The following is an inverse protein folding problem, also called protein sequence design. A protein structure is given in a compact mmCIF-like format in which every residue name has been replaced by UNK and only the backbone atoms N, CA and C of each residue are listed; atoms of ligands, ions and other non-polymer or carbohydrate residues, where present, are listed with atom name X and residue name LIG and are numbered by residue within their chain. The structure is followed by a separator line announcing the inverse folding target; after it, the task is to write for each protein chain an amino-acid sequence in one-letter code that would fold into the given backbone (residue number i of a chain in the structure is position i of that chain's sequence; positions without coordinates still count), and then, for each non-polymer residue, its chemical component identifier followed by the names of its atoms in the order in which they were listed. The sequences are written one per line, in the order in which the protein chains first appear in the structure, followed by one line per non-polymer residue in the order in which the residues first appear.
data_IF_354974064718
#
_entry.id   IF_354974064718
#
_cell.length_a   1.000
_cell.length_b   1.000
_cell.length_c   1.000
_cell.angle_alpha   90.00
_cell.angle_beta   90.00
_cell.angle_gamma   90.00
#
_symmetry.space_group_name_H-M   'P 1'
#
loop_
_entity.id
_entity.type
_entity.pdbx_description
1 polymer ?
#
# COMPACT_ATOMS: atom_id res chain seq x y z
N UNK A 1 -16.79 24.98 -39.18
CA UNK A 1 -16.83 24.77 -37.88
C UNK A 1 -16.39 23.27 -38.07
N UNK A 2 -15.73 23.14 -37.17
CA UNK A 2 -14.66 22.04 -36.76
C UNK A 2 -15.11 20.59 -36.56
N UNK A 3 -14.77 19.68 -37.28
CA UNK A 3 -15.15 18.81 -37.11
C UNK A 3 -14.41 18.38 -36.44
N UNK A 4 -14.90 17.17 -35.09
CA UNK A 4 -13.80 16.45 -33.87
C UNK A 4 -13.91 15.13 -34.32
N UNK A 5 -12.30 15.02 -34.74
CA UNK A 5 -11.68 13.34 -34.64
C UNK A 5 -11.76 12.98 -33.61
N UNK A 6 -12.28 12.07 -33.40
CA UNK A 6 -12.72 10.77 -32.28
C UNK A 6 -11.29 10.07 -32.71
N UNK A 7 -10.37 9.92 -31.70
CA UNK A 7 -9.41 9.06 -31.61
C UNK A 7 -9.66 8.02 -31.64
N UNK A 8 -10.01 7.07 -32.17
CA UNK A 8 -10.04 5.26 -31.80
C UNK A 8 -8.85 4.77 -31.00
N UNK A 9 -8.86 4.49 -30.14
CA UNK A 9 -7.67 3.67 -29.60
C UNK A 9 -7.92 2.64 -30.22
N UNK A 10 -7.16 2.13 -30.91
CA UNK A 10 -6.87 1.07 -31.25
C UNK A 10 -5.93 0.11 -30.36
N UNK A 11 -6.24 -0.36 -29.47
CA UNK A 11 -5.43 -1.22 -28.48
C UNK A 11 -5.21 -2.74 -29.31
N UNK A 12 -3.45 -2.65 -30.13
CA UNK A 12 -3.35 -4.27 -30.38
C UNK A 12 -2.97 -5.09 -29.21
N UNK A 13 -3.28 -5.84 -28.98
CA UNK A 13 -3.16 -7.13 -28.16
C UNK A 13 -2.24 -7.66 -28.66
N UNK A 14 -0.54 -7.27 -28.46
CA UNK A 14 0.50 -8.43 -29.06
C UNK A 14 0.18 -9.22 -28.25
N UNK A 15 -0.46 -10.49 -28.09
CA UNK A 15 -0.24 -11.88 -26.79
C UNK A 15 1.65 -12.22 -27.17
N UNK A 16 2.38 -11.61 -25.92
CA UNK A 16 3.43 -12.07 -25.93
C UNK A 16 3.09 -13.49 -24.52
N UNK A 17 3.68 -14.85 -25.38
CA UNK A 17 3.71 -15.72 -24.50
C UNK A 17 4.25 -15.19 -23.38
N UNK A 18 3.47 -14.94 -22.03
CA UNK A 18 3.62 -15.30 -20.90
C UNK A 18 4.15 -16.93 -20.44
N UNK A 19 5.21 -17.09 -20.05
CA UNK A 19 5.81 -17.97 -19.21
C UNK A 19 5.21 -18.69 -18.17
N UNK A 20 3.99 -18.90 -17.69
CA UNK A 20 3.28 -18.87 -17.01
C UNK A 20 3.67 -19.47 -15.39
N UNK A 21 4.63 -18.68 -14.99
CA UNK A 21 4.68 -19.14 -13.29
C UNK A 21 3.76 -18.97 -12.63
N UNK A 22 2.98 -20.72 -11.98
CA UNK A 22 2.21 -20.57 -11.66
C UNK A 22 1.74 -20.19 -10.15
N UNK A 23 2.15 -18.54 -9.81
CA UNK A 23 1.85 -18.03 -8.08
C UNK A 23 0.38 -17.17 -8.87
N UNK A 24 -0.89 -17.47 -8.60
CA UNK A 24 -1.92 -16.70 -8.95
C UNK A 24 -1.38 -15.51 -7.56
N UNK A 25 -0.88 -14.19 -8.09
CA UNK A 25 -0.95 -12.93 -7.64
C UNK A 25 -2.04 -12.94 -6.27
N UNK A 26 -1.64 -13.03 -5.10
CA UNK A 26 -3.11 -12.97 -4.27
C UNK A 26 -2.80 -11.40 -4.28
N UNK A 27 -4.21 -10.94 -5.34
CA UNK A 27 -4.43 -9.40 -5.60
C UNK A 27 -5.09 -8.57 -4.49
N UNK A 28 -4.13 -8.14 -3.63
CA UNK A 28 -4.34 -7.20 -2.55
C UNK A 28 -5.44 -6.51 -2.90
N UNK A 29 -6.86 -6.91 -1.93
CA UNK A 29 -7.67 -5.99 -1.63
C UNK A 29 -7.80 -4.87 -0.68
N UNK A 30 -8.02 -4.16 -1.35
CA UNK A 30 -7.76 -2.38 -0.71
C UNK A 30 -8.89 -2.31 0.04
N UNK A 31 -9.34 -1.67 1.35
CA UNK A 31 -10.75 -1.02 2.00
C UNK A 31 -10.52 0.78 2.10
N UNK A 32 -10.02 1.07 0.84
CA UNK A 32 -9.94 2.83 0.32
C UNK A 32 -10.66 2.71 -0.74
N UNK A 33 -11.46 4.28 -0.78
CA UNK A 33 -12.31 4.56 -1.61
C UNK A 33 -10.97 5.18 -2.45
N UNK A 34 -10.51 4.00 -3.67
CA UNK A 34 -9.82 5.05 -4.78
C UNK A 34 -10.52 5.34 -5.74
N UNK A 35 -10.67 6.62 -6.31
CA UNK A 35 -11.26 7.20 -7.21
C UNK A 35 -10.20 7.85 -8.13
N UNK A 36 -10.39 8.32 -9.16
CA UNK A 36 -9.49 8.83 -10.52
C UNK A 36 -9.08 10.63 -9.39
N UNK A 37 -9.79 10.85 -8.85
CA UNK A 37 -9.36 12.52 -8.24
C UNK A 37 -8.05 12.05 -7.37
N UNK A 38 -8.18 10.81 -6.58
CA UNK A 38 -7.18 10.57 -5.31
C UNK A 38 -5.90 9.65 -5.84
N UNK A 39 -6.47 9.18 -7.12
CA UNK A 39 -5.77 8.50 -7.62
C UNK A 39 -4.01 8.94 -7.95
N UNK A 40 -3.03 7.72 -6.81
CA UNK A 40 -1.50 8.73 -6.81
C UNK A 40 -0.89 8.39 -8.63
N UNK A 41 -1.45 8.56 -9.36
CA UNK A 41 -0.93 8.26 -10.91
C UNK A 41 0.94 8.58 -11.30
N UNK A 42 1.43 9.21 -10.89
CA UNK A 42 2.62 9.85 -10.70
C UNK A 42 3.72 8.75 -10.05
N UNK A 43 3.04 8.02 -8.90
CA UNK A 43 4.10 6.97 -8.02
C UNK A 43 3.13 5.83 -9.13
N UNK A 44 2.16 5.59 -9.33
CA UNK A 44 2.26 4.35 -10.58
C UNK A 44 2.48 4.41 -11.50
N UNK A 45 2.83 5.34 -12.42
CA UNK A 45 3.45 4.87 -13.59
C UNK A 45 5.05 4.81 -13.43
N UNK A 46 5.59 5.72 -12.27
CA UNK A 46 7.35 5.59 -11.74
C UNK A 46 6.85 4.04 -11.30
N UNK A 47 6.34 2.96 -10.35
CA UNK A 47 7.06 2.07 -10.26
C UNK A 47 6.22 1.13 -11.07
N UNK A 48 5.39 1.34 -12.54
CA UNK A 48 5.22 -0.08 -13.31
C UNK A 48 5.48 1.14 -14.85
N UNK A 49 6.59 0.58 -15.19
CA UNK A 49 7.05 1.48 -16.33
C UNK A 49 6.66 0.89 -17.66
N UNK A 50 6.24 -0.52 -17.43
CA UNK A 50 5.53 -1.16 -18.67
C UNK A 50 4.57 -0.75 -18.99
N UNK A 51 3.22 -0.13 -17.85
CA UNK A 51 2.08 0.85 -18.14
C UNK A 51 2.58 2.02 -18.49
N UNK A 52 3.49 2.64 -17.99
CA UNK A 52 3.84 4.24 -18.11
C UNK A 52 4.03 3.59 -19.84
N UNK A 53 4.90 3.32 -20.19
CA UNK A 53 5.55 2.90 -21.77
C UNK A 53 4.40 2.54 -22.72
N UNK A 54 3.10 2.03 -22.42
CA UNK A 54 2.03 1.72 -23.23
C UNK A 54 0.97 2.71 -22.99
N UNK A 55 0.79 3.66 -21.44
CA UNK A 55 -0.37 4.63 -21.59
C UNK A 55 0.32 6.02 -21.20
N UNK A 56 1.34 6.51 -21.03
CA UNK A 56 1.86 7.55 -20.71
C UNK A 56 1.52 7.56 -18.99
N UNK A 57 1.70 8.99 -19.08
CA UNK A 57 1.67 10.01 -17.04
C UNK A 57 -0.07 10.42 -17.20
N UNK A 58 -0.58 10.24 -18.14
CA UNK A 58 -2.44 10.37 -18.00
C UNK A 58 -3.12 10.57 -16.86
N UNK A 59 -3.56 10.33 -16.08
CA UNK A 59 -4.09 10.11 -14.39
C UNK A 59 -5.52 9.51 -14.53
N UNK A 60 -6.25 10.05 -15.90
CA UNK A 60 -7.56 9.36 -16.27
C UNK A 60 -7.27 7.67 -16.74
N UNK A 61 -6.35 7.92 -17.75
CA UNK A 61 -6.13 6.92 -18.27
C UNK A 61 -5.31 5.64 -17.19
N UNK A 62 -4.56 5.76 -17.00
CA UNK A 62 -3.41 5.19 -15.24
C UNK A 62 -4.56 4.36 -14.26
N UNK A 63 -5.13 5.58 -13.79
CA UNK A 63 -6.97 5.54 -13.07
C UNK A 63 -7.20 3.88 -13.63
N UNK A 64 -7.90 4.53 -14.88
CA UNK A 64 -8.95 3.24 -15.41
C UNK A 64 -8.02 2.17 -15.86
N UNK A 65 -7.11 2.24 -16.17
CA UNK A 65 -5.91 0.42 -15.75
C UNK A 65 -5.64 -0.19 -14.58
N UNK A 66 -5.44 0.55 -13.99
CA UNK A 66 -5.76 0.06 -12.51
C UNK A 66 -6.53 -0.44 -12.11
N UNK A 67 -8.41 0.13 -11.91
CA UNK A 67 -9.68 -0.29 -12.06
C UNK A 67 -9.97 -1.39 -12.72
N UNK A 68 -9.47 -1.33 -13.97
CA UNK A 68 -9.96 -2.63 -14.89
C UNK A 68 -9.47 -3.88 -15.37
N UNK A 69 -7.94 -3.82 -14.68
CA UNK A 69 -6.76 -4.98 -14.67
C UNK A 69 -5.77 -4.84 -13.91
N UNK A 70 -5.46 -3.69 -13.44
CA UNK A 70 -4.08 -3.45 -12.95
C UNK A 70 -4.44 -4.49 -11.14
N UNK A 71 -5.43 -4.46 -10.54
CA UNK A 71 -5.85 -5.12 -9.68
C UNK A 71 -5.30 -6.90 -9.58
N UNK A 72 -6.28 -6.74 -11.55
CA UNK A 72 -6.08 -8.40 -11.17
C UNK A 72 -4.63 -8.80 -11.65
N UNK A 73 -3.89 -8.02 -12.26
CA UNK A 73 -2.21 -7.59 -12.57
C UNK A 73 -1.49 -8.14 -11.41
N UNK A 74 -2.29 -7.82 -9.79
CA UNK A 74 -1.29 -7.58 -8.52
C UNK A 74 -0.50 -6.24 -8.30
N UNK A 75 -1.09 -5.45 -9.31
CA UNK A 75 -0.72 -4.24 -8.95
C UNK A 75 -1.06 -3.49 -7.93
N UNK A 76 -0.47 -3.21 -7.06
CA UNK A 76 -1.12 -2.09 -6.18
C UNK A 76 -1.28 -0.53 -5.97
N UNK A 77 -1.96 0.16 -5.18
CA UNK A 77 -1.97 1.31 -4.99
C UNK A 77 -1.36 1.99 -4.15
N UNK A 78 -0.28 3.24 -3.87
CA UNK A 78 0.24 3.52 -2.65
C UNK A 78 -0.67 4.64 -2.29
N UNK A 79 -0.90 4.37 -0.52
CA UNK A 79 -2.25 5.27 -0.02
C UNK A 79 -1.71 6.18 0.73
N UNK A 80 -2.05 7.10 -0.03
CA UNK A 80 -2.03 8.66 0.44
C UNK A 80 -2.74 9.71 1.23
N UNK A 81 -2.22 10.81 1.99
CA UNK A 81 -3.12 11.72 2.69
C UNK A 81 -4.70 12.06 1.66
N UNK A 82 -4.59 12.10 0.67
CA UNK A 82 -5.56 12.11 -0.54
C UNK A 82 -6.16 11.53 -0.50
N UNK A 83 -5.47 10.18 -0.40
CA UNK A 83 -6.64 8.62 -0.26
C UNK A 83 -7.74 8.72 0.86
N UNK A 84 -6.77 8.86 2.26
CA UNK A 84 -6.99 8.95 3.36
C UNK A 84 -8.40 10.07 3.26
N UNK A 85 -8.20 11.37 3.13
CA UNK A 85 -9.36 12.29 2.92
C UNK A 85 -10.13 12.33 2.25
N UNK A 86 -10.26 11.28 1.34
CA UNK A 86 -11.44 11.61 0.53
C UNK A 86 -12.06 9.94 1.03
N UNK A 87 -12.37 9.44 2.31
CA UNK A 87 -12.47 8.26 2.68
C UNK A 87 -14.02 9.00 3.27
N UNK A 88 -15.17 7.96 3.21
CA UNK A 88 -16.15 7.89 4.07
C UNK A 88 -15.75 8.35 5.55
N UNK A 89 -15.01 7.66 5.90
CA UNK A 89 -14.69 7.40 7.78
C UNK A 89 -13.31 8.72 7.64
N UNK A 90 -13.43 9.63 6.89
CA UNK A 90 -11.89 10.54 7.59
C UNK A 90 -11.87 10.97 7.99
N UNK A 91 -12.68 11.73 9.31
CA UNK A 91 -12.67 11.87 10.35
C UNK A 91 -12.53 11.21 11.93
N UNK A 92 -12.39 9.69 11.35
CA UNK A 92 -11.93 8.73 12.72
C UNK A 92 -10.90 8.50 13.11
N UNK A 93 -10.75 8.20 13.99
CA UNK A 93 -9.41 8.34 14.77
C UNK A 93 -7.92 7.43 14.30
N UNK A 94 -8.83 6.22 13.14
CA UNK A 94 -8.06 5.55 13.27
C UNK A 94 -7.81 6.41 11.40
N UNK A 95 -8.47 6.72 10.52
CA UNK A 95 -7.95 7.39 9.87
C UNK A 95 -6.92 8.84 9.72
N UNK A 96 -6.93 9.46 11.18
CA UNK A 96 -6.37 10.36 11.99
C UNK A 96 -5.02 9.58 12.16
N UNK A 97 -5.12 8.61 12.66
CA UNK A 97 -3.96 8.35 13.01
C UNK A 97 -3.11 7.69 12.05
N UNK A 98 -3.72 6.84 11.06
CA UNK A 98 -3.00 6.52 9.16
C UNK A 98 -2.04 7.83 8.62
N UNK A 99 -3.31 9.41 8.81
CA UNK A 99 -2.87 10.24 8.54
C UNK A 99 -1.67 11.03 9.18
N UNK A 100 -1.10 10.65 10.45
CA UNK A 100 -0.29 10.70 11.52
C UNK A 100 1.08 9.76 11.21
N UNK A 101 0.77 8.78 10.17
CA UNK A 101 1.98 8.32 10.16
C UNK A 101 2.13 8.34 9.04
N UNK A 102 1.50 9.17 8.22
CA UNK A 102 2.41 9.41 7.02
C UNK A 102 3.16 10.04 6.95
N UNK A 103 2.94 11.25 8.56
CA UNK A 103 4.14 12.28 8.31
C UNK A 103 5.14 11.69 9.63
N UNK A 104 4.89 10.66 9.81
CA UNK A 104 5.84 9.28 10.52
C UNK A 104 7.07 9.30 9.65
N UNK A 105 6.48 8.49 8.26
CA UNK A 105 7.27 7.56 7.10
C UNK A 105 8.78 8.36 7.10
N UNK A 106 8.62 9.42 6.68
CA UNK A 106 10.06 9.94 5.87
C UNK A 106 10.87 10.64 6.90
N UNK A 107 10.80 9.75 7.85
CA UNK A 107 11.37 10.12 9.52
C UNK A 107 11.94 9.01 9.91
N UNK A 108 12.25 7.75 9.30
CA UNK A 108 12.20 6.01 9.06
C UNK A 108 12.65 6.02 8.04
N UNK A 109 12.29 6.66 6.42
CA UNK A 109 13.14 5.86 5.21
C UNK A 109 13.21 7.02 4.22
N UNK A 110 13.68 7.03 2.97
CA UNK A 110 13.80 7.72 2.05
C UNK A 110 13.62 7.22 0.83
N UNK A 111 13.81 7.62 -0.04
CA UNK A 111 13.59 7.31 -1.77
C UNK A 111 14.94 6.95 -2.10
N UNK A 112 16.01 7.03 -1.74
CA UNK A 112 17.15 6.42 -2.25
C UNK A 112 17.60 5.18 -1.64
N UNK A 113 16.47 4.50 -0.38
CA UNK A 113 16.04 2.65 -0.49
C UNK A 113 15.48 2.01 -1.13
N UNK A 114 15.99 0.82 -1.14
CA UNK A 114 15.49 -0.37 -1.64
C UNK A 114 14.09 -0.42 -1.15
N UNK A 115 13.30 -1.54 -1.14
CA UNK A 115 12.35 -1.76 -0.75
C UNK A 115 12.56 -2.82 0.87
N UNK A 116 13.19 -3.70 0.53
CA UNK A 116 13.74 -4.22 1.39
C UNK A 116 14.54 -3.90 3.00
N UNK A 117 15.17 -2.52 2.17
CA UNK A 117 15.71 -1.49 3.22
C UNK A 117 14.73 -0.90 4.30
N UNK A 118 13.58 -0.25 3.22
CA UNK A 118 12.65 0.55 3.98
C UNK A 118 11.54 -0.51 4.90
N UNK A 119 11.54 -1.57 4.57
CA UNK A 119 10.86 -2.66 5.72
C UNK A 119 11.55 -3.03 6.85
N UNK A 120 12.64 -3.44 6.50
CA UNK A 120 13.65 -3.07 7.92
C UNK A 120 13.81 -1.79 8.57
N UNK A 121 13.65 -1.16 8.19
CA UNK A 121 14.08 0.50 8.43
C UNK A 121 12.48 0.55 9.68
N UNK A 122 11.10 0.43 8.64
CA UNK A 122 9.85 0.51 9.55
C UNK A 122 9.92 -0.59 10.56
N UNK A 123 10.17 -1.85 10.59
CA UNK A 123 10.44 -3.08 11.56
C UNK A 123 11.34 -2.60 12.60
N UNK A 124 12.19 -1.99 12.48
CA UNK A 124 13.05 -1.59 13.74
C UNK A 124 12.71 -0.37 14.58
N UNK A 125 11.94 0.51 13.29
CA UNK A 125 11.43 1.70 14.09
C UNK A 125 9.99 1.73 14.75
N UNK A 126 9.21 0.22 14.44
CA UNK A 126 8.24 -0.05 15.21
C UNK A 126 8.80 -0.58 16.66
N UNK A 127 9.54 -1.66 16.40
CA UNK A 127 9.84 -2.36 18.09
C UNK A 127 10.54 -1.33 18.79
N UNK A 128 10.98 -0.59 18.26
CA UNK A 128 11.70 0.54 19.14
C UNK A 128 10.66 1.42 19.67
N UNK A 129 9.90 2.54 18.88
CA UNK A 129 9.09 3.13 19.07
C UNK A 129 7.39 2.81 19.70
N UNK A 130 7.27 1.58 19.19
CA UNK A 130 5.85 1.37 20.17
C UNK A 130 5.96 0.20 21.44
N UNK A 131 5.00 0.58 22.12
CA UNK A 131 4.90 0.07 23.19
C UNK A 131 4.22 -1.48 23.52
N UNK A 132 4.55 -2.52 23.55
CA UNK A 132 3.51 -3.76 23.55
C UNK A 132 2.27 -3.51 24.95
N UNK A 133 1.05 -3.58 24.83
CA UNK A 133 0.54 -3.44 25.76
C UNK A 133 -1.31 -3.75 25.48
N UNK A 134 -2.20 -3.64 26.45
CA UNK A 134 -2.99 -3.66 25.84
C UNK A 134 -3.96 -2.18 26.51
N UNK A 135 -4.45 -1.86 25.91
CA UNK A 135 -5.38 -0.13 26.36
C UNK A 135 -6.75 -0.42 27.22
N UNK A 136 -7.47 0.49 27.76
CA UNK A 136 -8.53 0.13 28.74
C UNK A 136 -9.68 0.88 27.36
N UNK A 137 -9.72 1.01 26.31
CA UNK A 137 -10.52 1.07 25.22
C UNK A 137 -9.87 0.14 24.05
N UNK A 138 -10.60 -0.05 22.95
CA UNK A 138 -9.82 -0.78 21.96
C UNK A 138 -8.72 0.37 20.77
N UNK A 139 -8.22 1.07 21.41
CA UNK A 139 -7.12 1.77 20.66
C UNK A 139 -5.88 0.50 20.17
N UNK A 140 -5.78 -0.21 21.30
CA UNK A 140 -4.25 -1.34 21.09
C UNK A 140 -4.80 -2.33 20.02
N UNK A 141 -5.84 -2.50 19.62
CA UNK A 141 -5.96 -3.48 18.89
C UNK A 141 -6.14 -2.40 17.14
N UNK A 142 -5.60 -1.17 16.91
CA UNK A 142 -5.70 -0.81 16.22
C UNK A 142 -4.35 0.11 15.93
N UNK A 143 -3.97 1.03 14.62
CA UNK A 143 -3.19 1.86 14.46
C UNK A 143 -3.19 2.66 15.47
N UNK A 144 -4.14 3.29 15.95
CA UNK A 144 -4.35 4.35 16.80
C UNK A 144 -3.40 4.02 18.23
N UNK A 145 -3.23 3.04 18.90
CA UNK A 145 -1.80 3.02 20.29
C UNK A 145 -0.84 3.26 19.47
N UNK A 146 -0.62 2.91 18.53
CA UNK A 146 0.76 3.23 17.68
C UNK A 146 1.06 4.47 17.66
N UNK A 147 0.12 5.55 16.73
CA UNK A 147 0.28 6.66 16.63
C UNK A 147 -0.17 7.54 17.62
N UNK A 148 -0.63 7.37 18.91
CA UNK A 148 -1.02 8.07 19.94
C UNK A 148 -0.11 7.74 21.05
N UNK A 149 1.45 7.39 21.18
CA UNK A 149 1.93 7.07 21.92
C UNK A 149 1.36 5.82 23.46
N UNK A 150 0.24 5.00 22.71
CA UNK A 150 -0.34 4.12 23.42
C UNK A 150 -0.06 2.59 23.36
N UNK A 151 -0.41 1.90 24.51
CA UNK A 151 0.40 0.61 24.36
C UNK A 151 -0.78 0.27 23.33
N UNK A 152 0.28 -1.28 22.28
CA UNK A 152 -0.39 -2.05 21.27
C UNK A 152 -0.18 -3.36 21.08
N UNK A 153 -1.32 -4.08 20.96
CA UNK A 153 -1.42 -5.42 20.80
C UNK A 153 -0.94 -6.15 19.78
N UNK A 154 -0.58 -7.18 18.93
CA UNK A 154 -0.35 -7.92 18.13
C UNK A 154 -1.32 -7.36 16.76
N UNK A 155 -2.58 -6.99 17.08
CA UNK A 155 -3.54 -6.89 15.90
C UNK A 155 -3.18 -5.25 15.34
N UNK A 156 -2.78 -4.41 16.43
CA UNK A 156 -2.32 -3.19 16.51
C UNK A 156 -1.12 -2.79 15.74
N UNK A 157 0.06 -4.00 15.89
CA UNK A 157 1.25 -3.90 14.92
C UNK A 157 1.15 -4.06 13.83
N UNK A 158 -0.01 -5.07 13.36
CA UNK A 158 -0.06 -6.35 11.86
C UNK A 158 -0.71 -4.61 11.21
N UNK A 159 -1.70 -3.84 11.90
CA UNK A 159 -2.63 -3.33 11.02
C UNK A 159 -1.16 -1.79 10.88
N UNK A 160 -0.40 -1.65 11.44
CA UNK A 160 0.56 -0.51 11.47
C UNK A 160 1.56 -0.83 10.48
N UNK A 161 1.72 -1.63 10.70
CA UNK A 161 2.91 -2.90 9.85
C UNK A 161 2.06 -2.53 8.03
N UNK A 162 1.26 -2.93 7.95
CA UNK A 162 0.48 -3.01 6.86
C UNK A 162 0.43 -1.41 6.17
N UNK A 163 -0.31 -0.62 7.13
CA UNK A 163 -0.31 0.48 6.72
C UNK A 163 1.05 1.51 6.14
N UNK A 164 2.16 0.87 6.68
CA UNK A 164 3.32 1.46 6.46
C UNK A 164 3.49 1.13 5.30
N UNK A 165 3.72 -0.16 5.10
CA UNK A 165 4.04 -0.96 3.40
C UNK A 165 3.26 -0.11 2.56
N UNK A 166 1.48 -0.15 2.57
CA UNK A 166 0.71 0.35 1.76
C UNK A 166 1.40 1.87 1.73
N UNK A 167 1.72 2.62 2.44
CA UNK A 167 1.72 4.49 2.20
C UNK A 167 3.58 4.36 1.73
N UNK A 168 4.30 2.98 1.21
CA UNK A 168 5.31 3.17 0.58
C UNK A 168 5.23 2.42 -0.95
N UNK A 169 4.08 1.90 -0.89
CA UNK A 169 3.43 1.26 -2.11
C UNK A 169 4.29 -0.01 -2.39
N UNK A 170 4.99 -0.66 -1.51
CA UNK A 170 5.38 -2.39 -0.72
C UNK A 170 4.52 -2.97 -0.50
N UNK A 171 3.92 -3.76 -1.29
CA UNK A 171 2.53 -5.22 -0.99
C UNK A 171 3.28 -5.85 -0.10
N UNK A 172 2.35 -5.39 1.11
CA UNK A 172 1.97 -6.85 2.16
C UNK A 172 0.44 -6.66 2.78
N UNK A 173 0.37 -7.88 3.39
CA UNK A 173 -0.67 -8.17 3.51
C UNK A 173 -1.18 -9.08 5.04
N UNK A 174 -1.94 -8.30 5.52
CA UNK A 174 -1.93 -9.50 7.61
C UNK A 174 -2.76 -10.65 7.32
N UNK A 175 -2.04 -11.06 7.63
CA UNK A 175 -2.67 -12.80 8.07
C UNK A 175 -4.19 -12.84 8.38
N UNK A 176 -4.79 -14.16 8.17
CA UNK A 176 -6.11 -14.49 8.43
C UNK A 176 -6.02 -14.31 10.07
N UNK A 177 -5.20 -14.47 10.85
CA UNK A 177 -4.98 -14.14 12.14
C UNK A 177 -5.47 -12.99 12.52
N UNK A 178 -5.17 -11.93 11.98
CA UNK A 178 -5.34 -10.23 12.16
C UNK A 178 -3.46 -10.00 13.32
N UNK A 179 -2.63 -11.01 12.98
CA UNK A 179 -1.57 -10.82 14.00
C UNK A 179 -0.33 -10.58 13.82
N UNK A 180 -0.03 -10.84 11.87
CA UNK A 180 1.07 -10.88 11.56
C UNK A 180 0.61 -10.49 10.30
N UNK A 181 1.96 -10.37 9.54
CA UNK A 181 1.59 -9.66 7.97
C UNK A 181 2.54 -10.62 7.11
N UNK A 182 2.59 -10.66 5.99
CA UNK A 182 3.59 -11.21 4.94
C UNK A 182 4.22 -10.10 4.30
N UNK A 183 5.34 -9.71 3.68
CA UNK A 183 5.56 -8.57 2.80
C UNK A 183 6.21 -8.85 1.39
N UNK A 184 6.14 -8.92 0.58
CA UNK A 184 6.60 -8.90 -0.88
C UNK A 184 8.11 -7.71 -1.15
N UNK A 185 9.15 -8.45 -1.16
CA UNK A 185 9.96 -8.09 -1.53
C UNK A 185 10.87 -8.39 -2.13
N UNK A 186 11.16 -7.78 -3.42
CA UNK A 186 12.01 -7.96 -4.64
C UNK A 186 10.81 -9.66 -5.60
N UNK A 187 9.63 -9.94 -5.14
CA UNK A 187 9.02 -11.16 -5.39
C UNK A 187 9.15 -12.42 -4.55
N UNK A 188 9.49 -12.03 -3.47
CA UNK A 188 9.75 -12.94 -2.56
C UNK A 188 8.74 -12.70 -1.38
N UNK A 189 7.92 -13.64 -1.04
CA UNK A 189 6.98 -13.48 0.42
C UNK A 189 8.17 -13.26 1.62
N UNK A 190 8.30 -12.76 2.61
CA UNK A 190 8.32 -12.97 4.12
C UNK A 190 7.58 -12.63 5.37
N UNK A 191 7.90 -13.61 5.85
CA UNK A 191 6.43 -13.61 7.53
C UNK A 191 7.20 -12.40 8.19
N UNK A 192 6.08 -11.45 8.63
CA UNK A 192 6.14 -10.11 9.51
C UNK A 192 5.74 -10.42 10.66
N UNK A 193 6.38 -10.48 12.42
CA UNK A 193 5.53 -10.62 13.29
C UNK A 193 6.01 -9.70 14.55
N UNK A 194 5.77 -8.61 15.13
CA UNK A 194 5.86 -7.87 15.54
C UNK A 194 5.35 -7.77 16.39
N UNK A 195 5.73 -7.64 18.05
CA UNK A 195 7.37 -7.39 18.37
C UNK A 195 7.91 -8.32 18.03
N UNK A 196 7.86 -8.97 18.20
CA UNK A 196 8.37 -10.42 18.64
C UNK A 196 9.61 -11.12 17.76
N UNK A 197 9.41 -10.12 15.89
CA UNK A 197 10.83 -10.57 15.22
C UNK A 197 10.42 -11.55 14.09
N UNK A 198 11.01 -10.82 12.93
CA UNK A 198 10.81 -11.97 12.09
C UNK A 198 11.41 -13.38 11.72
N UNK A 199 10.93 -13.62 11.50
CA UNK A 199 11.71 -15.69 10.97
C UNK A 199 11.75 -15.49 9.51
N UNK A 200 12.89 -14.97 9.44
CA UNK A 200 14.27 -15.29 8.34
C UNK A 200 14.12 -16.63 7.84
#
# INVERSE_FOLDING_TARGET
MKKLLARVLCLTVTAVALVSSTGVAQAKVYNYDITEDNFPAADYATRYADVKTALGDDKAVLYNHYKLFGAEEGRIVKITDEVLKSQANAESTIVASKIFALTVLPTIVNDTMTDGEKVKAVENWMKTNITYGVSKDNSCYHIVGPMTAGPTTDEGYAETFEFFMDALGIEAITNSDLKSNKVNVDGVWYNINIPAGVLY
#
